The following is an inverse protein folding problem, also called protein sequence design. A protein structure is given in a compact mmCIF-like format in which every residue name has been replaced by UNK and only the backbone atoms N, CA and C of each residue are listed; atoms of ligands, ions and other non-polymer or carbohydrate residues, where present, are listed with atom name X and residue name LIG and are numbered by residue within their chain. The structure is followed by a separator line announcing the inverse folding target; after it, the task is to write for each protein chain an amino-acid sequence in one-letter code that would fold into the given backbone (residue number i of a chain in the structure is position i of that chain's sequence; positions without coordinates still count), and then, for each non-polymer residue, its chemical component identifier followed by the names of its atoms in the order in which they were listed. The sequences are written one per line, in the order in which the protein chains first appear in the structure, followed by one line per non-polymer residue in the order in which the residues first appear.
data_IF_587946644915
#
_entry.id   IF_587946644915
#
_cell.length_a   1.000
_cell.length_b   1.000
_cell.length_c   1.000
_cell.angle_alpha   90.00
_cell.angle_beta   90.00
_cell.angle_gamma   90.00
#
_symmetry.space_group_name_H-M   'P 1'
#
loop_
_entity.id
_entity.type
_entity.pdbx_description
1 polymer ?
#
# COMPACT_ATOMS: atom_id res chain seq x y z
N UNK A 1 -54.08 -79.44 86.59
CA UNK A 1 -53.78 -79.69 85.48
C UNK A 1 -53.41 -78.54 84.38
N UNK A 2 -53.75 -77.28 84.59
CA UNK A 2 -54.25 -76.28 83.29
C UNK A 2 -53.05 -75.11 83.46
N UNK A 3 -51.93 -75.61 84.05
CA UNK A 3 -50.31 -75.34 84.03
C UNK A 3 -49.29 -75.52 83.34
N UNK A 4 -49.52 -76.58 82.71
CA UNK A 4 -48.19 -77.18 81.91
C UNK A 4 -48.68 -76.57 80.72
N UNK A 5 -49.83 -76.98 80.54
CA UNK A 5 -50.41 -76.53 78.40
C UNK A 5 -50.24 -74.81 78.34
N UNK A 6 -50.18 -73.93 79.43
CA UNK A 6 -49.61 -72.72 79.51
C UNK A 6 -48.76 -72.03 79.41
N UNK A 7 -47.14 -72.61 80.00
CA UNK A 7 -46.07 -73.09 79.93
C UNK A 7 -45.72 -73.11 78.54
N UNK A 8 -46.17 -74.34 78.08
CA UNK A 8 -45.65 -74.67 76.48
C UNK A 8 -46.32 -74.41 75.70
N UNK A 9 -47.18 -73.14 76.08
CA UNK A 9 -47.97 -72.32 74.85
C UNK A 9 -46.86 -71.01 74.87
N UNK A 10 -46.78 -70.78 75.92
CA UNK A 10 -45.44 -69.16 76.22
C UNK A 10 -44.24 -69.20 75.36
N UNK A 11 -43.77 -70.56 75.89
CA UNK A 11 -42.10 -70.87 75.16
C UNK A 11 -42.67 -71.36 73.77
N UNK A 12 -43.40 -71.59 73.25
CA UNK A 12 -43.47 -71.98 71.76
C UNK A 12 -43.45 -70.09 70.75
N UNK A 13 -44.35 -69.48 71.68
CA UNK A 13 -44.96 -67.93 71.16
C UNK A 13 -43.33 -66.91 71.13
N UNK A 14 -42.62 -67.35 72.05
CA UNK A 14 -41.48 -66.72 72.24
C UNK A 14 -40.66 -67.40 71.42
N UNK A 15 -40.50 -68.44 70.79
CA UNK A 15 -39.50 -69.18 69.53
C UNK A 15 -40.31 -68.84 68.31
N UNK A 16 -41.56 -68.86 67.83
CA UNK A 16 -41.98 -68.28 66.82
C UNK A 16 -41.22 -66.60 66.73
N UNK A 17 -41.84 -65.88 67.65
CA UNK A 17 -40.77 -64.56 68.22
C UNK A 17 -39.46 -64.32 67.21
N UNK A 18 -39.00 -65.06 68.15
CA UNK A 18 -36.92 -64.84 67.58
C UNK A 18 -36.67 -65.61 66.53
N UNK A 19 -37.82 -66.28 66.39
CA UNK A 19 -37.84 -66.91 64.56
C UNK A 19 -38.30 -65.88 63.59
N UNK A 20 -38.74 -65.00 63.87
CA UNK A 20 -39.63 -64.12 62.97
C UNK A 20 -38.65 -63.10 62.86
N UNK A 21 -37.95 -62.29 63.99
CA UNK A 21 -36.77 -61.52 64.54
C UNK A 21 -35.86 -61.58 63.30
N UNK A 22 -35.38 -63.32 63.58
CA UNK A 22 -33.86 -63.71 62.52
C UNK A 22 -34.20 -63.11 60.84
N UNK A 23 -35.54 -63.82 60.72
CA UNK A 23 -35.92 -63.62 59.51
C UNK A 23 -35.85 -62.47 58.81
N UNK A 24 -36.31 -61.22 59.67
CA UNK A 24 -36.25 -59.85 59.22
C UNK A 24 -34.60 -59.35 58.81
N UNK A 25 -34.09 -59.52 60.44
CA UNK A 25 -32.62 -59.35 60.32
C UNK A 25 -31.95 -59.67 58.93
N UNK A 26 -32.07 -61.12 58.54
CA UNK A 26 -31.62 -61.43 57.35
C UNK A 26 -32.25 -60.88 56.10
N UNK A 27 -33.16 -60.15 56.28
CA UNK A 27 -33.98 -59.52 55.00
C UNK A 27 -33.27 -58.43 55.09
N UNK A 28 -33.48 -57.67 55.90
CA UNK A 28 -32.47 -56.43 56.37
C UNK A 28 -31.20 -56.31 55.32
N UNK A 29 -30.68 -57.36 55.80
CA UNK A 29 -29.05 -57.55 55.08
C UNK A 29 -29.04 -57.98 53.73
N UNK A 30 -30.04 -58.85 53.43
CA UNK A 30 -30.08 -59.16 51.82
C UNK A 30 -30.40 -57.38 51.28
N UNK A 31 -31.34 -56.95 51.48
CA UNK A 31 -31.69 -55.45 50.65
C UNK A 31 -30.48 -55.09 50.84
N UNK A 32 -29.74 -54.83 52.58
CA UNK A 32 -28.69 -53.68 52.48
C UNK A 32 -27.80 -54.58 51.14
N UNK A 33 -27.77 -55.94 51.36
CA UNK A 33 -26.61 -56.05 50.24
C UNK A 33 -26.89 -55.36 48.65
N UNK A 34 -28.20 -55.48 48.15
CA UNK A 34 -28.36 -55.16 46.80
C UNK A 34 -28.63 -53.61 46.40
N UNK A 35 -28.75 -52.93 47.65
CA UNK A 35 -28.62 -51.50 47.82
C UNK A 35 -26.98 -51.31 47.42
N UNK A 36 -26.35 -51.88 48.16
CA UNK A 36 -24.75 -51.67 47.98
C UNK A 36 -23.79 -51.81 46.66
N UNK A 37 -24.55 -52.75 46.25
CA UNK A 37 -24.16 -53.43 44.92
C UNK A 37 -24.96 -52.57 43.87
N UNK A 38 -25.74 -51.67 43.94
CA UNK A 38 -26.81 -51.12 43.18
C UNK A 38 -25.69 -49.51 43.15
N UNK A 39 -25.29 -49.34 44.52
CA UNK A 39 -25.10 -47.76 44.35
C UNK A 39 -23.47 -48.11 44.04
N UNK A 40 -22.73 -49.14 43.79
CA UNK A 40 -21.50 -49.27 43.35
C UNK A 40 -21.38 -49.86 41.91
N UNK A 41 -22.59 -50.49 41.33
CA UNK A 41 -22.91 -50.41 39.91
C UNK A 41 -22.93 -49.09 39.35
N UNK A 42 -23.98 -48.06 40.25
CA UNK A 42 -24.18 -46.66 39.66
C UNK A 42 -22.73 -45.90 39.96
N UNK A 43 -21.95 -46.49 40.59
CA UNK A 43 -20.81 -45.31 40.46
C UNK A 43 -20.08 -45.74 39.56
N UNK A 44 -19.58 -46.97 39.32
CA UNK A 44 -19.06 -47.37 37.72
C UNK A 44 -19.80 -46.85 36.37
N UNK A 45 -20.77 -46.76 36.29
CA UNK A 45 -21.68 -45.93 35.11
C UNK A 45 -21.64 -44.52 35.05
N UNK A 46 -21.35 -43.75 36.51
CA UNK A 46 -21.01 -42.74 36.34
C UNK A 46 -19.35 -42.23 36.19
N UNK A 47 -18.62 -42.56 36.69
CA UNK A 47 -17.29 -42.48 36.43
C UNK A 47 -16.76 -42.36 34.70
N UNK A 48 -17.18 -43.48 33.88
CA UNK A 48 -17.78 -43.57 32.91
C UNK A 48 -17.71 -42.52 31.94
N UNK A 49 -19.09 -41.82 32.20
CA UNK A 49 -19.53 -40.44 31.70
C UNK A 49 -18.64 -39.55 32.13
N UNK A 50 -18.59 -39.45 33.77
CA UNK A 50 -17.65 -38.36 34.35
C UNK A 50 -16.22 -37.97 33.05
N UNK A 51 -15.80 -39.29 32.57
CA UNK A 51 -14.48 -38.76 31.84
C UNK A 51 -15.46 -38.17 30.53
N UNK A 52 -15.88 -38.58 29.75
CA UNK A 52 -16.25 -38.25 28.44
C UNK A 52 -16.82 -37.11 28.74
N UNK A 53 -17.88 -36.78 30.03
CA UNK A 53 -18.03 -35.05 30.50
C UNK A 53 -16.21 -34.20 30.48
N UNK A 54 -15.41 -34.98 31.07
CA UNK A 54 -14.36 -34.06 31.87
C UNK A 54 -13.74 -33.65 30.33
N UNK A 55 -13.89 -34.37 29.47
CA UNK A 55 -13.24 -34.15 27.91
C UNK A 55 -14.04 -32.72 27.19
N UNK A 56 -15.56 -32.94 27.30
CA UNK A 56 -16.05 -31.90 27.16
C UNK A 56 -15.94 -30.87 28.09
N UNK A 57 -15.57 -30.68 29.14
CA UNK A 57 -15.74 -29.28 29.56
C UNK A 57 -14.07 -28.60 28.86
N UNK A 58 -12.94 -29.60 28.93
CA UNK A 58 -11.62 -29.44 28.58
C UNK A 58 -11.94 -28.92 27.23
N UNK A 59 -12.77 -29.36 26.37
CA UNK A 59 -12.63 -28.96 24.85
C UNK A 59 -13.54 -27.35 24.79
N UNK A 60 -14.83 -27.34 25.54
CA UNK A 60 -15.34 -26.31 25.72
C UNK A 60 -14.32 -24.96 26.48
N UNK A 61 -13.86 -25.22 27.33
CA UNK A 61 -13.22 -24.36 28.70
C UNK A 61 -11.37 -23.78 27.02
N UNK A 62 -11.20 -24.68 26.27
CA UNK A 62 -10.40 -24.48 25.12
C UNK A 62 -11.03 -23.51 24.06
N UNK A 63 -12.31 -23.57 23.62
CA UNK A 63 -12.88 -22.94 22.61
C UNK A 63 -13.15 -21.82 22.82
N UNK A 64 -13.32 -21.89 24.47
CA UNK A 64 -14.13 -20.35 24.44
C UNK A 64 -12.77 -19.16 24.97
N UNK A 65 -11.49 -19.88 25.44
CA UNK A 65 -10.39 -19.50 25.35
C UNK A 65 -9.92 -18.88 24.45
N UNK A 66 -10.10 -19.93 23.09
CA UNK A 66 -9.81 -19.56 21.61
C UNK A 66 -10.60 -18.33 20.85
N UNK A 67 -11.92 -18.31 21.18
CA UNK A 67 -12.95 -17.75 20.98
C UNK A 67 -12.68 -15.77 21.74
N UNK A 68 -12.23 -16.08 23.21
CA UNK A 68 -11.57 -14.67 23.69
C UNK A 68 -10.31 -14.45 22.90
N UNK A 69 -9.38 -15.09 22.91
CA UNK A 69 -8.17 -14.56 22.80
C UNK A 69 -8.41 -14.50 20.71
N UNK A 70 -9.35 -14.60 19.74
CA UNK A 70 -9.97 -14.12 18.31
C UNK A 70 -11.07 -12.80 18.90
N UNK A 71 -11.40 -13.10 19.78
CA UNK A 71 -11.94 -11.64 20.03
C UNK A 71 -11.60 -10.38 20.31
N UNK A 72 -10.44 -10.86 21.10
CA UNK A 72 -9.41 -9.97 21.47
C UNK A 72 -8.38 -8.59 20.25
N UNK A 73 -8.18 -10.05 19.26
CA UNK A 73 -7.36 -9.76 18.17
C UNK A 73 -8.29 -8.54 17.27
N UNK A 74 -9.65 -9.45 16.89
CA UNK A 74 -10.59 -8.46 16.49
C UNK A 74 -11.33 -7.19 16.79
N UNK A 75 -10.53 -6.73 18.29
CA UNK A 75 -11.33 -5.38 19.02
C UNK A 75 -10.20 -4.55 18.60
N UNK A 76 -8.44 -5.20 18.76
CA UNK A 76 -7.14 -4.64 18.55
C UNK A 76 -7.09 -4.16 17.05
N UNK A 77 -7.77 -4.98 16.35
CA UNK A 77 -8.28 -4.68 14.87
C UNK A 77 -9.15 -3.24 14.70
N UNK A 78 -10.48 -3.86 15.57
CA UNK A 78 -11.24 -2.74 14.92
C UNK A 78 -11.13 -1.36 15.88
N UNK A 79 -10.16 -1.45 17.15
CA UNK A 79 -9.95 0.20 17.17
C UNK A 79 -8.84 0.92 16.73
N UNK A 80 -7.71 -0.25 15.87
CA UNK A 80 -6.61 0.27 14.69
C UNK A 80 -7.78 0.90 14.00
N UNK A 81 -8.15 0.26 13.36
CA UNK A 81 -9.26 1.15 12.19
C UNK A 81 -9.97 2.20 12.55
N UNK A 82 -10.86 2.18 13.48
CA UNK A 82 -11.26 3.60 14.34
C UNK A 82 -10.41 4.36 14.60
N UNK A 83 -9.52 4.06 15.22
CA UNK A 83 -8.43 5.12 15.39
C UNK A 83 -7.72 6.06 13.71
N UNK A 84 -8.07 5.25 12.68
CA UNK A 84 -7.35 5.40 11.52
C UNK A 84 -8.47 5.91 10.63
N UNK A 85 -9.81 5.89 11.33
CA UNK A 85 -10.94 6.13 10.21
C UNK A 85 -11.55 7.69 11.16
N UNK A 86 -11.18 7.82 12.51
CA UNK A 86 -10.70 9.30 13.34
C UNK A 86 -9.92 10.39 12.67
N UNK A 87 -8.72 9.41 12.45
CA UNK A 87 -7.90 10.64 11.63
C UNK A 87 -8.02 11.09 10.33
N UNK A 88 -8.39 9.92 9.35
CA UNK A 88 -9.19 10.10 8.17
C UNK A 88 -10.38 11.42 8.02
N UNK A 89 -11.26 11.20 9.19
CA UNK A 89 -12.10 12.46 9.71
C UNK A 89 -11.87 13.52 9.91
N UNK A 90 -10.94 14.00 10.63
CA UNK A 90 -10.16 14.85 10.82
C UNK A 90 -9.93 15.21 9.57
N UNK A 91 -8.90 14.84 8.66
CA UNK A 91 -8.33 15.24 7.52
C UNK A 91 -9.24 15.79 6.89
N UNK A 92 -10.29 15.11 6.43
CA UNK A 92 -11.73 15.25 5.94
C UNK A 92 -12.11 16.91 6.04
N UNK A 93 -12.41 16.81 7.72
CA UNK A 93 -12.90 18.10 8.20
C UNK A 93 -12.69 19.37 7.70
N UNK A 94 -10.70 19.13 7.92
CA UNK A 94 -9.54 20.40 7.10
C UNK A 94 -10.00 20.73 5.79
N UNK A 95 -10.07 19.37 5.18
CA UNK A 95 -10.15 19.52 3.97
C UNK A 95 -11.77 20.76 3.10
N UNK A 96 -12.61 20.23 4.08
CA UNK A 96 -14.07 20.87 4.02
C UNK A 96 -13.87 22.06 4.48
N UNK A 97 -13.52 22.17 5.44
CA UNK A 97 -12.90 24.28 5.45
C UNK A 97 -12.16 24.81 4.76
N UNK A 98 -11.20 24.35 3.96
CA UNK A 98 -10.51 24.73 3.36
C UNK A 98 -11.10 24.84 1.59
N UNK A 99 -12.19 24.37 1.67
CA UNK A 99 -12.79 24.26 0.66
C UNK A 99 -13.89 25.02 0.30
N UNK A 100 -14.85 25.36 1.97
CA UNK A 100 -15.77 26.51 2.14
C UNK A 100 -15.03 27.57 2.01
N UNK A 101 -13.66 27.99 2.74
CA UNK A 101 -12.77 29.11 2.61
C UNK A 101 -12.92 29.78 1.18
N UNK A 102 -12.43 28.32 -0.05
CA UNK A 102 -12.19 28.83 -1.20
C UNK A 102 -13.78 29.37 -1.68
N UNK A 103 -14.69 28.46 -1.59
CA UNK A 103 -16.03 28.61 -2.04
C UNK A 103 -16.77 29.82 -1.50
N UNK A 104 -16.31 30.83 -0.34
CA UNK A 104 -16.41 31.72 0.08
C UNK A 104 -15.80 32.83 -0.34
N UNK A 105 -14.55 32.78 -0.64
CA UNK A 105 -13.14 33.89 -1.58
C UNK A 105 -13.75 34.10 -2.93
N UNK A 106 -14.29 32.54 -3.30
CA UNK A 106 -14.69 32.37 -5.06
C UNK A 106 -16.29 33.06 -4.98
N UNK A 107 -16.91 33.40 -3.84
CA UNK A 107 -18.05 33.87 -4.03
C UNK A 107 -18.17 35.37 -3.51
N UNK A 108 -17.22 36.20 -3.15
CA UNK A 108 -16.77 37.42 -3.28
C UNK A 108 -16.68 38.06 -4.69
N UNK A 109 -17.62 39.22 -4.60
CA UNK A 109 -17.84 39.73 -5.93
C UNK A 109 -16.93 40.83 -5.91
N UNK A 110 -16.32 41.12 -5.23
CA UNK A 110 -15.29 42.18 -5.45
C UNK A 110 -13.86 41.63 -6.20
N UNK A 111 -12.99 40.02 -5.97
CA UNK A 111 -12.36 39.47 -6.67
C UNK A 111 -12.46 39.94 -8.43
N UNK A 112 -13.82 39.62 -9.03
CA UNK A 112 -14.07 39.88 -10.27
C UNK A 112 -13.84 41.95 -10.58
N UNK A 113 -14.56 42.62 -9.42
CA UNK A 113 -14.33 43.65 -9.62
C UNK A 113 -12.78 44.29 -9.45
N UNK A 114 -12.39 43.79 -8.89
CA UNK A 114 -10.73 44.12 -8.52
C UNK A 114 -9.89 44.13 -9.72
N UNK A 115 -10.13 42.24 -10.82
CA UNK A 115 -9.39 42.41 -11.72
C UNK A 115 -10.08 42.57 -12.95
N UNK A 116 -11.08 43.45 -12.62
CA UNK A 116 -11.60 44.16 -13.72
C UNK A 116 -11.10 45.69 -13.77
N UNK A 117 -11.15 46.05 -12.76
CA UNK A 117 -10.00 47.78 -12.19
C UNK A 117 -8.84 47.83 -12.59
N UNK A 118 -8.17 46.32 -12.10
CA UNK A 118 -6.43 45.80 -12.65
C UNK A 118 -6.18 45.81 -14.13
N UNK A 119 -7.19 45.05 -14.79
CA UNK A 119 -7.31 45.10 -16.22
C UNK A 119 -7.60 46.20 -16.85
N UNK A 120 -8.44 47.03 -16.99
CA UNK A 120 -8.95 48.67 -17.01
C UNK A 120 -7.20 49.85 -17.06
N UNK A 121 -6.52 49.84 -15.88
CA UNK A 121 -5.84 49.82 -15.25
C UNK A 121 -4.30 49.72 -16.18
N UNK A 122 -3.67 48.28 -16.39
CA UNK A 122 -3.33 47.65 -17.34
C UNK A 122 -3.80 48.12 -19.37
N UNK A 123 -5.06 48.35 -19.29
CA UNK A 123 -5.49 48.53 -20.60
C UNK A 123 -4.90 50.29 -20.90
N UNK A 124 -5.25 51.16 -19.65
CA UNK A 124 -4.41 52.58 -19.87
C UNK A 124 -3.20 52.60 -20.21
N UNK A 125 -2.35 51.79 -19.18
CA UNK A 125 -0.76 52.18 -19.45
C UNK A 125 -0.21 51.47 -20.40
N UNK A 126 -0.93 50.31 -21.10
CA UNK A 126 -0.63 50.16 -22.66
C UNK A 126 -0.69 51.22 -23.88
N UNK A 127 -2.10 51.48 -23.57
CA UNK A 127 -2.07 52.62 -24.54
C UNK A 127 -1.38 53.72 -24.64
N UNK A 128 -1.25 54.50 -23.10
CA UNK A 128 -0.17 55.70 -23.30
C UNK A 128 1.39 54.70 -23.55
N UNK A 129 1.91 53.36 -23.27
CA UNK A 129 2.87 53.21 -23.81
C UNK A 129 2.83 53.34 -25.27
N UNK A 130 1.87 52.79 -25.55
CA UNK A 130 1.74 52.98 -27.73
C UNK A 130 1.85 54.21 -27.90
N UNK A 131 1.09 54.72 -27.02
CA UNK A 131 1.43 56.59 -27.80
C UNK A 131 2.92 57.29 -27.78
N UNK A 132 3.02 57.24 -26.47
CA UNK A 132 4.53 56.85 -26.22
C UNK A 132 5.42 56.65 -27.27
N UNK A 133 5.28 55.41 -27.46
CA UNK A 133 5.94 54.53 -28.71
C UNK A 133 5.87 55.28 -30.07
N UNK A 134 4.79 55.81 -30.37
CA UNK A 134 4.64 56.30 -31.63
C UNK A 134 5.09 57.70 -32.11
N UNK A 135 5.30 58.14 -30.32
CA UNK A 135 6.19 59.55 -30.32
C UNK A 135 7.50 59.16 -30.58
N UNK A 136 7.78 58.28 -30.19
CA UNK A 136 9.01 58.19 -30.28
C UNK A 136 9.82 57.21 -32.11
N UNK A 137 8.95 56.85 -32.39
CA UNK A 137 9.10 56.32 -33.60
C UNK A 137 9.20 57.30 -34.54
N UNK A 138 8.19 58.55 -34.39
CA UNK A 138 8.14 59.62 -35.20
C UNK A 138 9.61 60.55 -35.16
N UNK A 139 9.86 60.39 -33.60
CA UNK A 139 11.87 60.91 -33.33
C UNK A 139 12.51 60.30 -33.82
N UNK A 140 12.48 59.21 -34.26
CA UNK A 140 13.18 58.16 -34.60
C UNK A 140 13.19 58.50 -36.36
N UNK A 141 12.05 58.64 -37.04
CA UNK A 141 11.98 58.73 -38.43
C UNK A 141 12.85 59.99 -38.56
N UNK A 142 12.36 60.85 -37.45
CA UNK A 142 13.24 62.44 -37.45
C UNK A 142 14.66 62.50 -37.48
N UNK A 143 15.44 61.78 -36.82
CA UNK A 143 16.87 61.17 -36.40
C UNK A 143 17.18 60.53 -37.53
N UNK A 144 16.14 59.52 -37.91
CA UNK A 144 16.80 58.79 -39.62
C UNK A 144 17.06 59.82 -40.77
N UNK A 145 15.93 60.45 -40.89
CA UNK A 145 16.11 61.76 -42.02
C UNK A 145 17.51 62.14 -41.72
N UNK A 146 18.05 62.85 -40.50
CA UNK A 146 18.98 63.25 -40.14
C UNK A 146 20.07 62.86 -39.77
N UNK A 147 20.14 61.15 -40.16
CA UNK A 147 21.58 60.30 -39.92
C UNK A 147 21.41 60.05 -41.15
N UNK A 148 20.40 59.33 -42.29
CA UNK A 148 20.52 58.72 -43.71
C UNK A 148 21.18 60.18 -44.41
N UNK A 149 21.49 61.32 -43.76
CA UNK A 149 22.17 62.42 -44.60
C UNK A 149 23.45 62.44 -44.36
N UNK A 150 24.17 61.38 -43.13
CA UNK A 150 25.16 61.09 -42.63
C UNK A 150 25.90 59.80 -42.99
N UNK A 151 24.84 58.92 -43.06
CA UNK A 151 25.76 57.50 -43.62
C UNK A 151 25.01 57.14 -44.41
N UNK A 152 25.57 56.17 -45.65
CA UNK A 152 25.42 54.84 -46.46
C UNK A 152 26.09 54.07 -46.34
N UNK A 153 26.42 52.68 -46.43
CA UNK A 153 26.02 51.50 -45.50
C UNK A 153 27.47 50.84 -45.21
N UNK A 154 26.59 49.78 -43.94
CA UNK A 154 27.66 48.39 -43.67
C UNK A 154 26.85 47.67 -42.86
N UNK A 155 26.39 46.55 -43.62
CA UNK A 155 26.17 45.26 -42.85
C UNK A 155 27.21 44.66 -41.94
N UNK A 156 26.69 44.14 -40.97
CA UNK A 156 26.93 42.83 -41.17
C UNK A 156 25.87 42.05 -40.55
N UNK A 157 25.89 40.46 -41.53
CA UNK A 157 24.24 39.49 -40.36
C UNK A 157 24.65 38.92 -39.19
N UNK A 158 24.03 38.57 -38.42
CA UNK A 158 24.13 37.80 -36.85
C UNK A 158 23.58 36.43 -37.53
N UNK A 159 24.29 35.51 -37.37
CA UNK A 159 24.60 33.92 -36.89
C UNK A 159 23.64 33.82 -35.67
N UNK A 160 22.64 32.98 -36.27
CA UNK A 160 21.98 32.11 -35.15
C UNK A 160 22.75 31.58 -34.04
N UNK A 161 22.84 31.81 -32.69
CA UNK A 161 23.66 31.65 -31.61
C UNK A 161 22.68 30.45 -30.97
N UNK A 162 22.69 29.12 -30.71
CA UNK A 162 22.42 28.12 -29.88
C UNK A 162 23.57 27.01 -29.53
N UNK A 163 24.64 27.34 -28.34
CA UNK A 163 25.48 26.72 -28.26
C UNK A 163 25.26 25.84 -27.42
N UNK A 164 25.26 24.09 -27.31
CA UNK A 164 25.43 23.51 -26.12
C UNK A 164 26.64 22.20 -26.57
N UNK A 165 27.42 22.84 -25.66
CA UNK A 165 28.37 21.80 -25.75
C UNK A 165 28.44 20.75 -26.33
N UNK A 166 29.18 20.40 -27.18
CA UNK A 166 29.24 19.08 -27.96
C UNK A 166 30.68 17.98 -27.65
N UNK A 167 31.28 18.66 -26.86
CA UNK A 167 32.69 17.64 -26.88
C UNK A 167 32.81 17.32 -25.48
N UNK A 168 32.18 17.74 -24.39
CA UNK A 168 32.30 16.65 -23.00
C UNK A 168 31.08 15.63 -22.64
N UNK A 169 30.54 15.10 -23.53
CA UNK A 169 29.57 14.44 -23.26
C UNK A 169 30.06 12.71 -23.00
N UNK A 170 30.96 12.99 -24.12
CA UNK A 170 31.15 11.19 -24.27
C UNK A 170 32.71 10.62 -22.87
N UNK A 171 33.22 11.87 -22.41
CA UNK A 171 34.53 11.39 -21.96
C UNK A 171 34.29 11.00 -20.07
N UNK A 172 32.85 10.38 -19.93
CA UNK A 172 32.59 10.29 -18.76
C UNK A 172 31.79 9.05 -18.41
N UNK A 173 31.61 8.37 -20.15
CA UNK A 173 31.01 6.88 -20.29
C UNK A 173 32.49 5.73 -19.67
N UNK A 174 31.55 4.76 -18.68
CA UNK A 174 32.16 3.87 -18.45
C UNK A 174 32.06 2.70 -19.71
N UNK A 175 32.75 1.91 -19.58
CA UNK A 175 33.47 0.96 -20.81
C UNK A 175 32.16 0.00 -20.80
N UNK A 176 31.28 0.14 -20.34
CA UNK A 176 29.78 -0.62 -20.25
C UNK A 176 28.62 0.05 -21.13
N UNK A 177 29.05 1.23 -20.61
CA UNK A 177 27.74 2.48 -21.22
C UNK A 177 27.92 2.64 -22.29
N UNK A 178 29.88 2.53 -23.15
CA UNK A 178 29.65 2.34 -24.44
C UNK A 178 29.54 1.28 -25.14
N UNK A 179 29.37 0.03 -24.46
CA UNK A 179 29.11 -0.98 -25.46
C UNK A 179 27.72 -1.18 -25.40
N UNK A 180 26.84 -0.60 -24.67
CA UNK A 180 25.61 -0.86 -24.74
C UNK A 180 24.80 -0.03 -26.28
N UNK A 181 25.59 1.50 -25.95
CA UNK A 181 25.30 2.39 -27.15
C UNK A 181 25.71 1.66 -28.65
N UNK A 182 26.68 1.28 -28.65
CA UNK A 182 27.63 0.67 -30.24
C UNK A 182 26.57 -0.19 -30.25
N UNK A 183 26.18 -1.19 -29.42
CA UNK A 183 24.87 -2.37 -29.98
C UNK A 183 23.57 -1.89 -30.25
N UNK A 184 23.17 -1.11 -29.86
CA UNK A 184 21.75 -0.21 -30.12
C UNK A 184 21.71 0.48 -31.31
N UNK A 185 23.16 0.93 -31.44
CA UNK A 185 23.27 1.68 -33.01
C UNK A 185 23.44 0.72 -33.95
N UNK A 186 23.98 -0.22 -33.71
CA UNK A 186 24.15 -1.52 -34.79
C UNK A 186 23.09 -2.47 -35.32
N UNK A 187 22.11 -2.39 -34.16
CA UNK A 187 20.97 -3.53 -33.76
C UNK A 187 19.83 -2.99 -33.72
N UNK A 188 19.72 -2.00 -33.59
CA UNK A 188 18.34 -0.85 -32.94
C UNK A 188 17.97 -1.65 -31.52
N UNK A 189 16.31 -1.09 -32.05
CA UNK A 189 15.84 -0.60 -30.50
C UNK A 189 15.24 -2.01 -29.91
N UNK A 190 16.31 -2.33 -28.79
CA UNK A 190 16.25 -3.23 -27.83
C UNK A 190 15.27 -3.19 -26.74
N UNK A 191 14.91 -4.82 -26.20
CA UNK A 191 14.30 -4.77 -24.84
C UNK A 191 15.64 -4.52 -23.77
N UNK A 192 15.22 -4.24 -22.32
CA UNK A 192 16.50 -4.56 -21.45
C UNK A 192 16.44 -6.26 -20.74
N UNK A 193 15.98 -6.93 -21.12
CA UNK A 193 16.33 -8.65 -21.25
C UNK A 193 17.48 -8.76 -22.13
N UNK A 194 17.47 -8.18 -23.82
CA UNK A 194 18.10 -8.68 -24.70
C UNK A 194 19.34 -7.98 -24.82
N UNK A 195 19.51 -6.66 -23.86
CA UNK A 195 20.39 -6.02 -23.39
C UNK A 195 21.58 -6.46 -22.57
N UNK A 196 20.94 -7.36 -21.57
CA UNK A 196 21.06 -8.30 -19.98
C UNK A 196 22.35 -9.21 -20.85
N UNK A 197 21.92 -10.00 -21.80
CA UNK A 197 22.10 -10.75 -22.13
C UNK A 197 23.44 -10.92 -23.34
N UNK A 198 23.52 -9.67 -23.71
CA UNK A 198 24.97 -9.35 -24.19
C UNK A 198 25.86 -8.47 -23.34
N UNK A 199 25.39 -7.73 -22.22
CA UNK A 199 26.31 -7.47 -21.52
C UNK A 199 27.17 -8.54 -20.15
N UNK A 200 26.10 -9.52 -20.07
CA UNK A 200 26.34 -10.39 -19.07
C UNK A 200 26.31 -9.76 -17.86
N UNK A 201 25.38 -9.27 -17.14
CA UNK A 201 25.16 -8.29 -15.95
C UNK A 201 23.95 -8.71 -15.86
N UNK A 202 23.67 -8.76 -14.39
CA UNK A 202 22.54 -8.84 -13.44
C UNK A 202 21.57 -8.02 -14.00
N UNK A 203 20.05 -8.46 -14.17
CA UNK A 203 19.16 -7.72 -14.67
C UNK A 203 19.30 -6.38 -13.46
N UNK A 204 19.19 -6.29 -12.41
CA UNK A 204 19.50 -4.76 -11.44
C UNK A 204 20.14 -3.86 -12.36
N UNK A 205 21.89 -4.24 -12.17
CA UNK A 205 22.79 -3.67 -12.98
C UNK A 205 22.32 -3.07 -14.23
N UNK A 206 21.58 -3.60 -14.96
CA UNK A 206 21.26 -3.30 -16.64
C UNK A 206 20.07 -2.05 -16.49
N UNK A 207 19.28 -2.50 -15.18
CA UNK A 207 18.46 -2.05 -15.40
C UNK A 207 18.48 -0.36 -14.72
N UNK A 208 19.63 -0.12 -13.80
CA UNK A 208 20.26 1.03 -13.35
C UNK A 208 21.15 1.60 -14.43
N UNK A 209 21.73 0.76 -15.47
CA UNK A 209 22.42 1.64 -16.53
C UNK A 209 21.39 2.09 -17.57
N UNK A 210 20.74 1.59 -18.16
CA UNK A 210 18.97 1.90 -18.80
C UNK A 210 18.88 3.23 -18.09
N UNK A 211 18.51 3.21 -17.40
CA UNK A 211 17.99 4.48 -16.35
C UNK A 211 19.13 5.49 -16.42
N UNK A 212 20.44 5.66 -15.93
CA UNK A 212 21.69 6.39 -16.38
C UNK A 212 21.33 7.01 -17.28
N UNK A 213 21.04 5.94 -18.44
CA UNK A 213 21.75 6.29 -19.62
C UNK A 213 20.21 6.94 -20.57
N UNK A 214 19.12 6.83 -20.12
CA UNK A 214 18.14 7.74 -20.53
C UNK A 214 18.02 9.43 -19.77
N UNK A 215 18.12 9.12 -18.14
CA UNK A 215 18.30 10.61 -17.70
C UNK A 215 19.46 11.20 -17.94
N UNK A 216 20.52 10.89 -18.80
CA UNK A 216 21.76 11.81 -19.10
C UNK A 216 21.14 11.98 -20.84
N UNK A 217 19.81 11.39 -21.41
CA UNK A 217 19.37 11.25 -23.01
C UNK A 217 20.04 10.84 -23.60
N UNK A 218 20.78 9.86 -23.77
CA UNK A 218 21.44 9.10 -24.65
C UNK A 218 20.48 8.22 -25.53
N UNK A 219 19.10 7.89 -24.69
CA UNK A 219 18.48 6.84 -24.88
C UNK A 219 17.21 7.32 -25.00
N UNK A 220 16.42 6.69 -25.94
CA UNK A 220 14.69 7.34 -25.83
C UNK A 220 14.35 5.71 -25.67
N UNK A 221 13.03 5.73 -24.71
CA UNK A 221 12.50 4.42 -24.27
C UNK A 221 10.93 4.53 -25.03
N UNK A 222 10.00 3.47 -25.55
CA UNK A 222 8.79 3.83 -26.26
C UNK A 222 8.24 3.12 -25.15
N UNK A 223 7.26 3.91 -24.22
CA UNK A 223 6.37 3.55 -23.40
C UNK A 223 4.98 3.27 -23.57
N UNK A 224 4.74 2.80 -25.16
CA UNK A 224 3.77 2.09 -25.66
C UNK A 224 3.59 0.97 -25.66
N UNK A 225 4.68 0.07 -25.12
CA UNK A 225 4.35 -1.61 -25.03
C UNK A 225 5.67 -2.06 -23.86
N UNK A 226 4.88 -2.90 -22.85
CA UNK A 226 5.55 -3.33 -22.15
C UNK A 226 5.75 -4.92 -22.82
N UNK A 227 7.24 -5.35 -22.43
CA UNK A 227 8.47 -4.78 -22.12
C UNK A 227 8.69 -3.24 -22.72
N UNK A 228 9.71 -2.12 -22.19
CA UNK A 228 10.06 -1.18 -22.55
C UNK A 228 10.80 -1.57 -23.99
N UNK A 229 11.24 -0.85 -24.76
CA UNK A 229 12.11 -1.02 -26.07
C UNK A 229 12.74 0.13 -25.58
N UNK A 230 14.57 0.30 -25.73
CA UNK A 230 15.25 1.39 -25.81
C UNK A 230 15.81 1.45 -26.93
N UNK A 231 15.88 2.92 -27.95
CA UNK A 231 16.41 3.26 -28.72
C UNK A 231 17.57 4.42 -28.54
N UNK A 232 18.61 4.64 -29.41
CA UNK A 232 19.29 5.27 -29.24
C UNK A 232 18.90 7.36 -29.81
N UNK A 233 18.97 8.26 -29.48
CA UNK A 233 18.86 9.08 -29.85
C UNK A 233 19.36 9.69 -31.07
N UNK A 234 18.48 10.16 -32.22
CA UNK A 234 19.20 10.48 -33.43
C UNK A 234 20.05 11.33 -33.82
N UNK A 235 20.36 12.11 -33.14
CA UNK A 235 21.84 13.20 -32.57
C UNK A 235 22.65 12.17 -32.37
N UNK A 236 22.74 11.26 -31.33
CA UNK A 236 23.80 10.71 -30.76
C UNK A 236 24.10 9.47 -32.08
N UNK A 237 23.09 9.11 -32.56
CA UNK A 237 23.37 7.91 -34.13
C UNK A 237 24.21 8.74 -34.63
N UNK A 238 24.39 9.90 -35.47
CA UNK A 238 24.72 10.42 -36.25
C UNK A 238 26.23 10.71 -35.93
N UNK A 239 26.33 10.93 -34.63
CA UNK A 239 27.94 11.21 -34.08
C UNK A 239 28.93 9.63 -33.83
N UNK A 240 28.56 8.82 -33.19
CA UNK A 240 28.79 7.17 -33.57
C UNK A 240 29.16 6.61 -34.50
N UNK A 241 28.16 6.90 -35.92
CA UNK A 241 28.34 6.74 -37.52
C UNK A 241 29.52 7.18 -37.87
N UNK A 242 30.01 8.58 -37.33
CA UNK A 242 30.80 9.43 -37.99
C UNK A 242 32.26 8.87 -36.89
N UNK A 243 32.65 8.48 -35.80
CA UNK A 243 33.41 8.09 -35.19
C UNK A 243 34.11 6.52 -35.83
N UNK A 244 33.54 5.78 -36.07
CA UNK A 244 33.76 4.23 -36.82
C UNK A 244 34.35 4.68 -38.09
N UNK A 245 33.87 5.47 -38.91
CA UNK A 245 34.73 6.42 -40.34
C UNK A 245 36.14 6.39 -40.24
N UNK A 246 36.26 7.01 -38.97
CA UNK A 246 37.83 7.77 -38.47
C UNK A 246 38.76 6.97 -38.02
N UNK A 247 37.94 5.56 -36.79
CA UNK A 247 39.05 4.73 -36.38
C UNK A 247 39.17 3.71 -36.99
N UNK A 248 39.07 4.06 -38.27
CA UNK A 248 39.10 2.41 -39.15
C UNK A 248 40.31 2.90 -40.50
N UNK A 249 40.88 4.45 -40.63
CA UNK A 249 42.18 4.38 -40.75
C UNK A 249 43.42 4.90 -40.61
#
# INVERSE_FOLDING_TARGET
MTCDATSRRVTMLAITLTLSAYCFLIMAIIVALIYYKRIVRAKYEYEEVKETFNDIIISFSRELKSATESLQIMTSKVNFISAKSEEALRKIAILEGRINNITERASEPNGLKDLAARLSDIEKATRDVVASHETLVNRLSSLEKKVQTLFEPSEPGVEAVLPIKREKVFEQLTKTELAVLEMLAAEGPKTSSEIKERIKLSREHTARLMKKLYEKGYLERDSGKIPFRYSIKKELESLLKKEDSVNSM
#
